data_IF_186805566900
#
_entry.id   IF_186805566900
#
_cell.length_a   1.000
_cell.length_b   1.000
_cell.length_c   1.000
_cell.angle_alpha   90.00
_cell.angle_beta   90.00
_cell.angle_gamma   90.00
#
_symmetry.space_group_name_H-M   'P 1'
#
loop_
_entity.id
_entity.type
_entity.pdbx_description
1 polymer ?
#
# COMPACT_ATOMS: atom_id res chain seq x y z
N UNK A 1 -8.38 -18.14 -5.90
CA UNK A 1 -8.56 -16.97 -4.87
C UNK A 1 -7.33 -16.81 -3.82
N UNK A 2 -7.89 -17.82 -3.18
CA UNK A 2 -6.46 -17.94 -1.62
C UNK A 2 -5.19 -17.95 -2.74
N UNK A 3 -4.96 -19.29 -3.38
CA UNK A 3 -3.98 -19.15 -4.00
C UNK A 3 -3.14 -17.99 -4.96
N UNK A 4 -4.11 -17.09 -4.98
CA UNK A 4 -3.38 -15.79 -5.34
C UNK A 4 -2.63 -14.97 -4.62
N UNK A 5 -3.43 -15.27 -3.33
CA UNK A 5 -3.05 -14.70 -2.15
C UNK A 5 -1.73 -14.98 -1.24
N UNK A 6 -1.96 -16.48 -1.46
CA UNK A 6 -0.63 -17.11 -0.58
C UNK A 6 0.25 -16.76 -1.94
N UNK A 7 0.43 -16.74 -3.74
CA UNK A 7 1.48 -16.90 -4.39
C UNK A 7 2.16 -15.39 -4.20
N UNK A 8 0.70 -14.55 -4.11
CA UNK A 8 1.77 -12.77 -3.72
C UNK A 8 2.09 -12.47 -2.59
N UNK A 9 2.16 -13.67 -1.23
CA UNK A 9 2.62 -13.21 0.00
C UNK A 9 4.05 -13.83 0.35
N UNK A 10 4.26 -15.17 -0.88
CA UNK A 10 5.49 -15.92 -1.25
C UNK A 10 6.24 -14.81 -2.14
N UNK A 11 6.06 -13.82 -3.07
CA UNK A 11 6.61 -13.25 -3.84
C UNK A 11 7.01 -11.85 -3.12
N UNK A 12 6.13 -11.10 -2.31
CA UNK A 12 6.19 -10.42 -1.53
C UNK A 12 7.72 -10.80 -0.31
N UNK A 13 8.01 -11.91 0.39
CA UNK A 13 8.69 -12.18 0.89
C UNK A 13 10.37 -12.66 -0.46
N UNK A 14 10.38 -12.62 -1.34
CA UNK A 14 11.74 -12.77 -2.16
C UNK A 14 11.58 -11.38 -2.40
N UNK A 15 10.43 -10.40 -2.82
CA UNK A 15 11.11 -8.56 -2.92
C UNK A 15 11.91 -8.45 -1.73
N UNK A 16 11.37 -8.56 -0.80
CA UNK A 16 12.06 -7.90 0.62
C UNK A 16 13.13 -8.35 0.67
N UNK A 17 13.98 -9.48 0.12
CA UNK A 17 15.31 -9.67 0.43
C UNK A 17 16.37 -8.68 -0.44
N UNK A 18 15.99 -7.69 -0.97
CA UNK A 18 16.10 -7.17 -2.00
C UNK A 18 16.16 -5.57 -1.33
N UNK A 19 15.80 -5.56 -0.18
CA UNK A 19 15.56 -4.14 0.63
C UNK A 19 16.93 -4.61 1.27
N UNK A 20 17.58 -3.24 0.93
CA UNK A 20 18.88 -2.98 1.79
C UNK A 20 18.49 -2.11 2.91
N UNK A 21 19.53 -1.93 3.82
CA UNK A 21 19.93 -0.93 4.82
C UNK A 21 19.95 0.46 5.02
N UNK A 22 20.36 1.05 3.46
CA UNK A 22 20.60 1.94 2.85
C UNK A 22 19.11 2.74 2.26
N UNK A 23 18.39 1.78 1.66
CA UNK A 23 16.67 2.00 0.95
C UNK A 23 15.72 1.67 2.55
N UNK A 24 16.01 1.03 3.58
CA UNK A 24 14.95 1.23 4.57
C UNK A 24 15.70 2.58 5.57
N UNK A 25 16.66 3.10 5.69
CA UNK A 25 17.07 4.28 6.03
C UNK A 25 16.79 5.60 5.26
N UNK A 26 16.55 5.31 4.20
CA UNK A 26 16.24 6.62 2.81
C UNK A 26 14.42 6.39 3.04
N UNK A 27 14.28 5.68 3.33
CA UNK A 27 12.64 5.08 3.77
C UNK A 27 12.16 5.65 4.91
N UNK A 28 12.95 5.41 5.82
CA UNK A 28 12.77 5.69 7.20
C UNK A 28 12.79 7.30 7.20
N UNK A 29 14.08 8.68 7.14
CA UNK A 29 13.94 9.54 7.19
C UNK A 29 12.73 10.11 6.28
N UNK A 30 12.64 9.79 4.97
CA UNK A 30 11.30 10.30 4.37
C UNK A 30 9.65 10.16 5.24
N UNK A 31 9.62 9.24 5.90
CA UNK A 31 8.86 8.95 6.81
C UNK A 31 9.02 9.52 8.03
N UNK A 32 10.19 10.35 8.41
CA UNK A 32 10.33 11.02 9.67
C UNK A 32 9.86 9.89 10.78
N UNK A 33 10.03 8.33 10.25
CA UNK A 33 10.83 7.43 11.27
C UNK A 33 11.59 7.20 11.90
N UNK A 34 13.11 7.24 11.39
CA UNK A 34 14.53 8.10 11.49
C UNK A 34 14.64 9.53 11.55
N UNK A 35 14.64 9.96 13.17
CA UNK A 35 14.80 11.36 13.13
C UNK A 35 15.36 11.41 14.81
N UNK A 36 16.71 12.62 14.89
CA UNK A 36 17.29 12.75 16.00
C UNK A 36 18.28 11.40 15.94
N UNK A 37 18.97 10.65 15.25
CA UNK A 37 19.25 9.78 14.98
C UNK A 37 18.78 8.22 15.69
N UNK A 38 17.63 8.48 16.01
CA UNK A 38 16.74 7.35 16.05
C UNK A 38 15.65 6.58 15.45
N UNK A 39 15.36 5.72 15.34
CA UNK A 39 13.95 5.17 14.68
C UNK A 39 12.52 4.74 15.85
N UNK A 40 11.80 5.54 15.21
CA UNK A 40 10.72 5.61 16.20
C UNK A 40 9.20 5.31 15.81
N UNK A 41 9.43 3.19 15.54
CA UNK A 41 8.10 2.92 14.69
C UNK A 41 7.23 2.25 16.09
N UNK A 42 6.10 3.13 16.03
CA UNK A 42 4.92 2.95 17.03
C UNK A 42 4.32 1.89 16.96
N UNK A 43 4.35 1.44 16.23
CA UNK A 43 3.20 0.01 15.97
C UNK A 43 3.17 -0.88 14.67
N UNK A 44 2.33 -1.75 14.57
CA UNK A 44 2.75 -2.86 13.42
C UNK A 44 1.99 -1.90 12.45
N UNK A 45 1.25 -1.17 12.17
CA UNK A 45 0.55 -0.43 11.23
C UNK A 45 1.89 0.54 10.13
N UNK A 46 2.47 0.95 11.63
CA UNK A 46 3.66 1.79 10.78
C UNK A 46 4.91 0.99 9.84
N UNK A 47 5.05 -0.22 10.92
CA UNK A 47 6.32 -1.20 9.89
C UNK A 47 5.83 -1.69 9.24
N UNK A 48 4.61 -2.09 9.00
CA UNK A 48 3.77 -2.77 7.67
C UNK A 48 4.23 -1.50 6.09
N UNK A 49 3.58 0.30 6.48
CA UNK A 49 3.45 1.17 5.74
C UNK A 49 5.35 1.15 5.57
N UNK A 50 5.91 0.87 6.13
CA UNK A 50 7.50 1.32 5.93
C UNK A 50 8.11 -0.22 4.73
N UNK A 51 7.67 -0.76 5.19
CA UNK A 51 8.02 -2.23 4.04
C UNK A 51 7.16 -1.63 2.94
N UNK A 52 5.91 -1.29 2.59
CA UNK A 52 5.39 -1.02 1.59
C UNK A 52 5.63 0.17 0.85
N UNK A 53 6.25 1.65 1.72
CA UNK A 53 6.73 2.76 1.19
C UNK A 53 7.96 2.16 0.62
N UNK A 54 8.82 1.67 1.52
CA UNK A 54 10.68 1.09 0.68
C UNK A 54 10.49 0.22 -0.30
N UNK A 55 9.28 -0.66 -0.99
CA UNK A 55 8.85 -2.12 -2.14
C UNK A 55 8.64 -0.84 -2.97
N UNK A 56 7.89 -0.24 -3.13
CA UNK A 56 7.36 0.46 -4.05
C UNK A 56 7.43 2.17 -4.29
N UNK A 57 7.76 2.78 -3.81
CA UNK A 57 7.73 4.27 -3.32
C UNK A 57 9.73 4.72 -3.46
N UNK A 58 10.03 4.09 -2.85
CA UNK A 58 11.88 4.04 -2.83
C UNK A 58 12.70 4.22 -3.67
N UNK A 59 12.96 5.24 -4.20
CA UNK A 59 13.75 5.24 -5.28
C UNK A 59 15.44 5.24 -5.20
N UNK A 60 15.90 3.99 -5.44
CA UNK A 60 17.27 3.11 -5.48
C UNK A 60 18.00 3.34 -6.83
N UNK A 61 18.13 4.59 -7.57
CA UNK A 61 19.04 5.09 -8.58
C UNK A 61 17.57 5.45 -8.94
N UNK A 62 17.38 4.72 -9.94
CA UNK A 62 16.56 5.14 -11.29
C UNK A 62 15.08 4.39 -11.20
N UNK A 63 14.79 3.18 -9.64
CA UNK A 63 14.11 2.40 -10.24
C UNK A 63 13.51 2.07 -8.32
N UNK A 64 12.53 1.81 -8.52
CA UNK A 64 11.91 1.28 -6.88
C UNK A 64 12.31 -0.14 -6.97
N UNK A 65 12.20 -0.80 -5.64
CA UNK A 65 13.12 -2.23 -5.30
C UNK A 65 11.80 -3.43 -5.94
N UNK A 66 10.96 -3.06 -6.53
CA UNK A 66 9.67 -3.62 -7.24
C UNK A 66 10.36 -4.13 -8.73
N UNK A 67 10.35 -2.59 -8.90
CA UNK A 67 10.96 -2.50 -10.45
C UNK A 67 12.53 -3.14 -10.99
N UNK A 68 13.45 -3.31 -10.10
CA UNK A 68 14.46 -4.21 -10.30
C UNK A 68 13.90 -5.36 -9.42
N UNK A 69 13.15 -5.69 -8.92
CA UNK A 69 12.87 -7.12 -9.08
C UNK A 69 12.24 -8.11 -10.16
N UNK A 70 11.38 -7.20 -10.59
CA UNK A 70 11.10 -7.87 -12.15
C UNK A 70 11.50 -7.98 -13.08
N UNK A 71 12.71 -7.53 -12.89
CA UNK A 71 13.93 -7.46 -14.14
C UNK A 71 15.15 -8.99 -13.78
N UNK A 72 15.13 -8.89 -12.51
CA UNK A 72 16.56 -9.94 -11.87
C UNK A 72 15.53 -10.89 -11.72
N UNK A 73 14.27 -11.31 -11.22
CA UNK A 73 13.51 -12.63 -10.88
C UNK A 73 13.15 -12.99 -12.03
N UNK A 74 13.48 -14.33 -12.53
CA UNK A 74 12.49 -15.15 -13.39
C UNK A 74 11.24 -16.12 -12.77
N UNK A 75 10.05 -15.37 -13.50
CA UNK A 75 9.07 -15.83 -12.83
C UNK A 75 8.75 -17.42 -13.19
N UNK A 76 8.11 -18.42 -12.39
CA UNK A 76 7.91 -19.34 -12.06
C UNK A 76 6.76 -20.75 -12.88
N UNK A 77 5.76 -19.20 -12.75
CA UNK A 77 4.66 -19.65 -13.51
C UNK A 77 3.50 -18.27 -14.46
N UNK A 78 2.96 -18.30 -15.09
CA UNK A 78 2.36 -17.32 -15.79
C UNK A 78 1.44 -16.40 -14.39
N UNK A 79 1.21 -17.08 -13.46
CA UNK A 79 0.57 -16.45 -11.97
C UNK A 79 1.98 -15.70 -11.81
N UNK A 80 3.00 -16.01 -11.29
CA UNK A 80 4.05 -15.14 -10.66
C UNK A 80 4.28 -13.77 -12.07
N UNK A 81 4.31 -14.44 -12.98
CA UNK A 81 4.49 -13.00 -13.77
C UNK A 81 3.65 -12.04 -13.74
N UNK A 82 2.27 -12.51 -13.92
CA UNK A 82 1.17 -11.54 -13.99
C UNK A 82 0.92 -10.62 -12.62
N UNK A 83 1.20 -11.38 -11.43
CA UNK A 83 1.55 -11.10 -9.93
C UNK A 83 2.97 -9.47 -9.98
N UNK A 84 3.93 -10.27 -10.38
CA UNK A 84 5.21 -9.07 -10.53
C UNK A 84 4.31 -7.87 -11.31
N UNK A 85 3.77 -7.99 -12.62
CA UNK A 85 3.28 -7.08 -13.35
C UNK A 85 1.91 -6.08 -12.67
N UNK A 86 1.36 -7.01 -11.88
CA UNK A 86 0.48 -6.37 -11.00
C UNK A 86 0.98 -5.28 -9.80
N UNK A 87 2.23 -6.14 -9.27
CA UNK A 87 2.78 -5.51 -8.30
C UNK A 87 3.83 -4.31 -8.42
N UNK A 88 4.05 -3.96 -9.40
CA UNK A 88 4.64 -2.84 -10.93
C UNK A 88 3.67 -1.55 -10.87
N UNK A 89 2.79 -2.18 -11.28
CA UNK A 89 1.42 -1.40 -11.56
C UNK A 89 0.50 -1.05 -10.66
N UNK A 90 0.83 -1.81 -9.11
CA UNK A 90 0.12 -1.18 -8.05
C UNK A 90 0.02 0.37 -7.42
N UNK A 91 -1.18 0.86 -7.43
CA UNK A 91 -1.39 2.46 -7.09
C UNK A 91 -2.01 2.23 -5.73
N UNK A 92 -1.79 3.39 -4.62
CA UNK A 92 -2.20 3.62 -3.52
C UNK A 92 -3.46 4.96 -4.02
N UNK A 93 -4.82 4.90 -3.40
CA UNK A 93 -5.52 5.61 -3.07
C UNK A 93 -6.51 5.60 -1.88
N UNK A 94 -7.73 6.34 -1.60
CA UNK A 94 -8.26 6.43 -0.73
C UNK A 94 -9.52 5.45 -0.89
N UNK A 95 -10.09 5.07 0.32
CA UNK A 95 -11.52 4.06 0.20
C UNK A 95 -12.10 3.97 0.81
N UNK A 96 -13.43 3.41 0.67
CA UNK A 96 -14.43 2.98 1.70
C UNK A 96 -15.17 2.07 1.10
N UNK A 97 -15.76 1.40 2.18
CA UNK A 97 -16.10 0.02 1.89
C UNK A 97 -17.84 0.66 1.76
N UNK A 98 -18.26 -0.03 0.69
CA UNK A 98 -19.47 0.06 0.03
C UNK A 98 -20.40 -1.13 0.13
N UNK A 99 -19.73 -2.25 0.27
CA UNK A 99 -20.40 -3.86 0.27
C UNK A 99 -19.68 -4.44 0.92
N UNK A 100 -19.73 -5.77 1.40
CA UNK A 100 -18.65 -6.82 1.55
C UNK A 100 -19.86 -8.46 1.07
N UNK A 101 -19.25 -9.19 0.15
CA UNK A 101 -19.66 -10.75 -0.11
C UNK A 101 -19.21 -11.80 0.64
N UNK A 102 -19.41 -11.86 1.67
CA UNK A 102 -18.84 -13.05 2.30
C UNK A 102 -19.05 -14.76 1.42
N UNK A 103 -19.84 -14.87 0.64
CA UNK A 103 -20.24 -15.77 -0.32
C UNK A 103 -18.82 -15.99 -1.03
N UNK A 104 -18.37 -14.67 -2.10
CA UNK A 104 -17.22 -14.42 -2.59
C UNK A 104 -16.10 -13.75 -2.38
N UNK A 105 -16.07 -13.71 -0.91
CA UNK A 105 -14.80 -13.43 -0.19
C UNK A 105 -14.53 -11.64 -0.71
N UNK A 106 -15.30 -10.88 -0.81
CA UNK A 106 -15.01 -9.91 -2.08
C UNK A 106 -14.94 -8.71 -0.85
N UNK A 107 -14.41 -7.39 -1.02
CA UNK A 107 -15.31 -6.03 -0.17
C UNK A 107 -15.42 -5.32 -1.66
N UNK A 108 -16.44 -4.61 -2.02
CA UNK A 108 -16.79 -3.72 -2.90
C UNK A 108 -16.43 -2.27 -2.30
N UNK A 109 -14.79 -1.76 -2.27
CA UNK A 109 -14.60 -0.95 -2.30
C UNK A 109 -14.53 0.93 -2.94
N UNK A 110 -15.64 1.78 -3.06
CA UNK A 110 -15.05 2.82 -3.24
C UNK A 110 -14.36 3.52 -3.48
N UNK A 111 -13.18 3.80 -4.29
CA UNK A 111 -12.24 4.36 -4.65
C UNK A 111 -12.92 5.89 -4.90
N UNK A 112 -12.59 6.99 -3.57
CA UNK A 112 -12.95 7.86 -3.06
C UNK A 112 -12.36 9.15 -4.33
N UNK A 113 -11.06 8.55 -4.78
CA UNK A 113 -10.49 10.13 -5.55
C UNK A 113 -10.80 9.52 -6.95
N UNK A 114 -11.35 8.28 -7.72
CA UNK A 114 -11.72 7.97 -9.02
C UNK A 114 -12.98 7.75 -9.65
N UNK A 115 -13.74 7.59 -8.00
CA UNK A 115 -15.51 7.59 -7.96
C UNK A 115 -15.86 6.03 -8.69
N UNK A 116 -14.68 4.62 -8.37
CA UNK A 116 -15.15 3.74 -9.13
C UNK A 116 -15.04 2.59 -7.70
N UNK A 117 -15.91 1.86 -8.29
CA UNK A 117 -16.38 0.34 -7.38
C UNK A 117 -15.19 -0.92 -7.51
N UNK A 118 -14.57 -0.99 -6.89
CA UNK A 118 -13.75 -2.33 -7.07
C UNK A 118 -13.83 -3.08 -6.08
N UNK A 119 -13.62 -4.68 -6.86
CA UNK A 119 -13.95 -5.46 -6.00
C UNK A 119 -12.45 -6.48 -5.70
N UNK A 120 -12.06 -5.69 -4.07
CA UNK A 120 -10.99 -6.13 -3.63
C UNK A 120 -11.58 -7.67 -3.23
N UNK A 121 -11.12 -8.62 -3.42
CA UNK A 121 -10.81 -10.00 -3.11
C UNK A 121 -9.69 -10.11 -1.35
N UNK A 122 -10.48 -10.12 -0.30
CA UNK A 122 -9.72 -10.03 0.82
C UNK A 122 -10.75 -10.91 2.22
N UNK A 123 -10.07 -11.07 3.26
CA UNK A 123 -10.68 -11.80 4.23
C UNK A 123 -11.62 -10.70 4.84
N UNK A 124 -13.21 -10.33 4.76
CA UNK A 124 -14.03 -9.59 5.15
C UNK A 124 -13.77 -9.44 6.84
N UNK A 125 -13.36 -10.12 8.06
CA UNK A 125 -13.16 -9.60 8.82
C UNK A 125 -12.06 -8.74 9.03
N UNK A 126 -10.99 -8.60 7.84
CA UNK A 126 -10.21 -7.27 8.55
C UNK A 126 -10.67 -5.75 8.36
N UNK A 127 -11.62 -5.33 7.71
CA UNK A 127 -12.36 -4.40 8.04
C UNK A 127 -13.73 -3.68 8.87
N UNK A 128 -13.30 -4.23 9.66
CA UNK A 128 -14.20 -3.83 10.92
C UNK A 128 -14.67 -2.45 10.79
N UNK A 129 -16.05 -1.92 11.10
CA UNK A 129 -16.68 -0.65 11.00
C UNK A 129 -16.31 0.42 9.99
N UNK A 130 -17.31 -0.25 8.59
CA UNK A 130 -17.12 -0.41 7.71
C UNK A 130 -17.39 1.32 7.09
N UNK A 131 -18.56 1.60 7.88
CA UNK A 131 -19.39 3.27 7.94
C UNK A 131 -18.40 4.25 7.82
N UNK A 132 -17.63 4.40 8.93
CA UNK A 132 -17.24 5.55 9.50
C UNK A 132 -15.28 5.59 9.38
N UNK A 133 -15.09 4.79 8.50
CA UNK A 133 -13.87 4.43 8.42
C UNK A 133 -13.19 4.65 6.95
N UNK A 134 -12.23 5.67 6.19
CA UNK A 134 -11.22 5.49 5.19
C UNK A 134 -9.69 5.13 4.75
N UNK A 135 -9.98 3.91 4.14
CA UNK A 135 -8.56 3.84 3.70
C UNK A 135 -7.60 4.04 3.10
N UNK A 136 -6.00 4.24 3.48
CA UNK A 136 -5.16 4.22 2.08
C UNK A 136 -5.15 2.80 2.36
N UNK A 137 -4.85 2.27 1.14
CA UNK A 137 -4.02 1.33 1.05
C UNK A 137 -3.44 0.97 -0.48
N UNK A 138 -2.65 -0.12 -1.13
CA UNK A 138 -2.52 -0.20 -2.29
C UNK A 138 -3.13 -1.23 -2.60
N UNK A 139 -3.53 -0.95 -4.24
CA UNK A 139 -4.03 -2.20 -4.79
C UNK A 139 -3.15 -2.81 -5.93
N UNK A 140 -3.33 -4.00 -6.09
CA UNK A 140 -2.61 -4.57 -7.03
C UNK A 140 -3.43 -5.28 -7.58
N UNK A 141 -3.62 -5.71 -9.32
CA UNK A 141 -4.53 -6.23 -10.09
C UNK A 141 -3.73 -7.07 -10.93
N UNK A 142 -4.29 -8.33 -10.80
CA UNK A 142 -4.13 -9.39 -11.38
C UNK A 142 -5.42 -9.93 -12.40
N UNK A 143 -4.85 -9.99 -13.42
CA UNK A 143 -6.15 -10.35 -14.44
C UNK A 143 -7.45 -9.12 -14.41
N UNK A 144 -8.68 -10.18 -14.17
CA UNK A 144 -9.66 -9.30 -12.88
C UNK A 144 -9.93 -9.53 -11.79
N UNK A 145 -8.86 -9.87 -10.98
CA UNK A 145 -8.80 -10.25 -9.70
C UNK A 145 -8.16 -8.69 -9.13
N UNK A 146 -8.71 -8.41 -7.81
CA UNK A 146 -7.70 -6.82 -6.99
C UNK A 146 -7.71 -7.82 -5.45
N UNK A 147 -6.39 -7.86 -5.63
CA UNK A 147 -5.91 -7.91 -4.25
C UNK A 147 -5.38 -6.44 -3.93
N UNK A 148 -4.72 -6.45 -1.97
CA UNK A 148 -4.23 -5.57 -1.92
C UNK A 148 -2.89 -5.75 -0.87
N UNK A 149 -1.83 -4.70 -1.09
CA UNK A 149 -0.98 -5.02 -0.11
C UNK A 149 -1.23 -5.12 1.58
N UNK A 150 -0.22 -5.76 2.35
CA UNK A 150 -0.75 -6.13 3.24
C UNK A 150 -0.71 -4.63 4.88
N UNK A 151 -0.51 -3.69 3.78
CA UNK A 151 -0.31 -2.06 4.58
C UNK A 151 -1.80 -1.83 4.29
N UNK A 152 -1.90 -1.14 4.98
CA UNK A 152 -3.19 -0.06 5.66
C UNK A 152 -2.99 0.65 6.23
N UNK A 153 -3.50 2.07 6.14
CA UNK A 153 -3.51 3.46 6.95
C UNK A 153 -5.10 3.59 7.03
N UNK A 154 -5.54 3.87 8.48
CA UNK A 154 -6.92 3.72 8.71
C UNK A 154 -6.87 5.54 9.41
N UNK A 155 -8.13 6.15 8.52
CA UNK A 155 -8.57 7.96 8.99
C UNK A 155 -9.93 7.75 9.06
N UNK A 156 -10.62 8.68 10.47
CA UNK A 156 -11.96 8.79 10.65
C UNK A 156 -12.49 8.91 9.50
N UNK A 157 -13.73 9.10 8.73
CA UNK A 157 -14.10 9.53 7.99
C UNK A 157 -14.71 10.66 8.10
N UNK A 158 -14.38 11.46 9.05
CA UNK A 158 -14.60 13.17 9.41
C UNK A 158 -13.15 14.02 8.46
N UNK A 159 -12.15 13.01 7.81
CA UNK A 159 -11.04 13.33 7.84
C UNK A 159 -11.01 13.89 6.55
N UNK A 160 -12.05 13.04 5.22
CA UNK A 160 -12.43 13.03 3.95
C UNK A 160 -11.87 13.85 3.06
N UNK A 161 -12.35 15.30 3.71
CA UNK A 161 -11.69 16.50 2.73
C UNK A 161 -10.05 17.06 3.08
N UNK A 162 -9.87 16.67 4.46
CA UNK A 162 -8.18 16.67 4.14
C UNK A 162 -7.59 15.72 3.35
N UNK A 163 -7.94 14.66 3.79
CA UNK A 163 -7.14 13.39 2.84
C UNK A 163 -7.77 13.87 1.56
N UNK A 164 -8.59 14.08 1.11
CA UNK A 164 -8.63 14.56 -0.69
C UNK A 164 -7.28 15.52 -1.22
N UNK A 165 -7.67 16.25 0.05
CA UNK A 165 -6.35 17.59 -0.25
C UNK A 165 -5.15 17.17 -0.39
N UNK A 166 -4.30 16.17 1.12
CA UNK A 166 -3.25 15.80 0.82
C UNK A 166 -2.77 14.83 0.04
N UNK A 167 -3.79 14.40 -0.49
CA UNK A 167 -3.83 13.05 -1.85
C UNK A 167 -3.53 14.10 -3.15
N UNK A 168 -4.31 15.29 -3.32
CA UNK A 168 -4.14 15.53 -4.20
C UNK A 168 -2.84 17.01 -4.78
N UNK A 169 -1.88 16.69 -3.22
CA UNK A 169 -0.92 17.73 -3.23
C UNK A 169 0.19 17.15 -3.73
N UNK A 170 0.42 18.02 -4.70
CA UNK A 170 2.15 17.49 -5.59
C UNK A 170 3.37 17.87 -4.63
N UNK A 171 4.42 17.37 -5.36
CA UNK A 171 6.14 18.47 -4.89
C UNK A 171 6.98 18.12 -6.64
N UNK A 172 7.90 19.24 -6.44
CA UNK A 172 8.75 19.13 -7.46
C UNK A 172 10.02 18.04 -7.34
N UNK A 173 10.36 17.54 -6.17
CA UNK A 173 11.31 16.92 -5.79
C UNK A 173 11.26 15.26 -5.41
N UNK A 174 10.16 14.83 -5.81
CA UNK A 174 9.91 13.33 -5.92
C UNK A 174 8.18 13.12 -6.82
N UNK A 175 8.27 11.69 -7.00
CA UNK A 175 7.45 11.29 -7.70
C UNK A 175 5.75 11.30 -7.17
N UNK A 176 4.65 11.71 -7.79
CA UNK A 176 3.72 11.87 -7.28
C UNK A 176 2.58 11.14 -6.12
N UNK A 177 2.70 9.77 -6.81
CA UNK A 177 3.05 8.42 -5.24
C UNK A 177 3.59 8.67 -4.37
N UNK A 178 4.93 9.03 -4.34
CA UNK A 178 5.77 8.82 -3.11
C UNK A 178 5.26 9.69 -2.01
N UNK A 179 5.26 11.45 -3.03
CA UNK A 179 4.45 12.11 -2.01
C UNK A 179 3.07 12.18 -1.50
N UNK A 180 2.44 11.68 -2.33
CA UNK A 180 1.01 11.08 -1.46
C UNK A 180 1.22 10.19 -0.48
N UNK A 181 2.38 9.22 -0.13
CA UNK A 181 2.40 8.70 0.63
C UNK A 181 2.63 9.02 1.92
N UNK A 182 4.03 9.57 1.74
CA UNK A 182 4.44 10.95 2.76
C UNK A 182 3.36 11.43 3.23
N UNK A 183 2.77 12.21 2.33
CA UNK A 183 1.65 13.21 3.12
C UNK A 183 0.97 12.57 3.77
N UNK A 184 0.47 11.31 3.75
CA UNK A 184 -0.90 10.63 4.61
C UNK A 184 -0.53 9.66 5.27
N UNK A 185 0.77 9.90 5.43
CA UNK A 185 1.60 8.85 6.50
C UNK A 185 1.66 9.48 7.57
N UNK A 186 2.41 11.11 7.58
CA UNK A 186 2.43 12.08 8.02
C UNK A 186 1.06 12.43 9.06
N UNK A 187 0.66 12.25 8.17
CA UNK A 187 -1.46 12.76 8.72
C UNK A 187 -2.24 11.64 9.24
N UNK A 188 -1.45 10.37 9.59
CA UNK A 188 -2.01 8.96 10.14
C UNK A 188 -1.77 9.40 11.00
N UNK A 189 0.23 9.93 11.73
CA UNK A 189 0.72 9.54 12.76
C UNK A 189 0.04 10.52 13.99
N UNK A 190 -1.12 11.91 12.93
CA UNK A 190 -1.57 12.72 13.88
C UNK A 190 -2.95 12.40 14.28
N UNK A 191 -3.66 11.73 13.37
CA UNK A 191 -5.33 11.54 13.39
C UNK A 191 -5.70 10.28 13.04
N UNK A 192 -4.96 8.93 12.84
CA UNK A 192 -4.72 7.76 12.23
C UNK A 192 -6.00 6.96 13.25
N UNK A 193 -6.22 6.23 13.15
CA UNK A 193 -7.00 4.82 13.94
C UNK A 193 -5.91 3.69 14.01
N UNK A 194 -5.28 3.77 15.22
CA UNK A 194 -4.42 2.46 15.70
C UNK A 194 -5.27 1.45 15.94
N UNK A 195 -4.83 0.30 15.17
CA UNK A 195 -5.74 -0.73 15.73
C UNK A 195 -4.56 -1.69 16.13
#
# INVERSE_FOLDING_TARGET
>A
MLEVYDEYHRLVLQVQKHITLKSLHDASEKLGIYYAKQYNIQNKTEQAALYDFVTYEEINGNKTIIETFKEIYQPKSKLEDDLIKGMVSSYTSLFMVKGISYDKKEIMLLDIMNNKIIPLINDPAKFTSYDKTIFFLRIIKVDNIYISSDFQLLFPKKSEKTLRKLFNKSSLLERESTHRFINLFHYHRKVGINK
#
